data_IF_212338263488
#
_entry.id   IF_212338263488
#
_cell.length_a   1.000
_cell.length_b   1.000
_cell.length_c   1.000
_cell.angle_alpha   90.00
_cell.angle_beta   90.00
_cell.angle_gamma   90.00
#
_symmetry.space_group_name_H-M   'P 1'
#
loop_
_entity.id
_entity.type
_entity.pdbx_description
1 polymer ?
#
# COMPACT_ATOMS: atom_id res chain seq x y z
N UNK A 1 -35.54 -76.91 45.36
CA UNK A 1 -34.81 -76.10 44.40
C UNK A 1 -35.68 -75.20 43.67
N UNK A 2 -35.54 -73.71 43.62
CA UNK A 2 -34.50 -72.58 43.99
C UNK A 2 -35.38 -71.38 43.65
N UNK A 3 -35.54 -70.73 44.18
CA UNK A 3 -35.94 -69.29 44.71
C UNK A 3 -35.13 -68.42 43.40
N UNK A 4 -36.06 -67.81 42.17
CA UNK A 4 -34.82 -66.54 41.52
C UNK A 4 -36.04 -65.89 41.52
N UNK A 5 -35.10 -64.70 42.49
CA UNK A 5 -35.36 -62.88 42.43
C UNK A 5 -36.05 -62.24 41.33
N UNK A 6 -37.02 -61.94 40.72
CA UNK A 6 -37.77 -60.93 40.28
C UNK A 6 -36.77 -59.41 40.10
N UNK A 7 -35.15 -59.80 39.35
CA UNK A 7 -34.66 -58.33 39.28
C UNK A 7 -35.41 -57.47 38.61
N UNK A 8 -35.61 -56.14 39.19
CA UNK A 8 -36.06 -54.63 38.69
C UNK A 8 -34.99 -54.53 37.63
N UNK A 9 -35.59 -54.07 36.19
CA UNK A 9 -34.46 -53.63 35.14
C UNK A 9 -34.86 -52.00 35.41
N UNK A 10 -34.26 -51.34 35.83
CA UNK A 10 -34.07 -49.88 35.43
C UNK A 10 -34.20 -49.20 34.06
N UNK A 11 -35.09 -48.38 33.88
CA UNK A 11 -35.67 -48.17 32.85
C UNK A 11 -34.44 -46.72 32.14
N UNK A 12 -33.49 -46.65 31.83
CA UNK A 12 -32.76 -45.82 31.37
C UNK A 12 -33.27 -44.77 30.43
N UNK A 13 -34.07 -43.70 30.63
CA UNK A 13 -34.27 -42.85 30.25
C UNK A 13 -33.65 -42.54 29.35
N UNK A 14 -33.59 -42.70 28.27
CA UNK A 14 -33.00 -41.86 26.38
C UNK A 14 -33.39 -40.54 26.70
N UNK A 15 -32.71 -39.51 26.50
CA UNK A 15 -32.55 -38.31 26.88
C UNK A 15 -33.04 -37.88 25.13
N UNK A 16 -33.99 -38.11 24.73
CA UNK A 16 -34.03 -37.35 23.16
C UNK A 16 -33.89 -36.02 23.38
N UNK A 17 -32.07 -35.89 22.81
CA UNK A 17 -31.76 -34.69 22.28
C UNK A 17 -33.02 -34.29 21.25
N UNK A 18 -33.93 -32.94 21.47
CA UNK A 18 -35.10 -32.51 20.31
C UNK A 18 -33.81 -32.18 19.39
N UNK A 19 -34.15 -32.24 18.33
CA UNK A 19 -33.12 -31.95 17.03
C UNK A 19 -34.56 -30.41 17.18
N UNK A 20 -33.36 -28.96 16.80
CA UNK A 20 -33.93 -27.88 16.40
C UNK A 20 -34.77 -27.68 15.65
N UNK A 21 -36.02 -27.26 16.13
CA UNK A 21 -37.64 -27.21 15.30
C UNK A 21 -37.58 -26.35 14.08
N UNK A 22 -37.44 -27.23 12.99
CA UNK A 22 -37.13 -26.82 11.53
C UNK A 22 -38.12 -25.76 10.85
N UNK A 23 -37.97 -24.34 11.28
CA UNK A 23 -38.43 -23.17 10.80
C UNK A 23 -39.37 -22.99 9.51
N UNK A 24 -40.27 -24.37 9.65
CA UNK A 24 -41.26 -24.15 8.02
C UNK A 24 -41.46 -22.85 7.61
N UNK A 25 -40.77 -22.15 6.77
CA UNK A 25 -40.41 -20.76 5.86
C UNK A 25 -42.32 -20.90 5.72
N UNK A 26 -42.84 -19.80 5.49
CA UNK A 26 -44.09 -18.91 4.90
C UNK A 26 -43.88 -19.62 3.27
N UNK A 27 -44.76 -19.94 2.98
CA UNK A 27 -45.07 -19.97 1.39
C UNK A 27 -44.42 -19.32 0.65
N UNK A 28 -43.86 -20.53 -0.31
CA UNK A 28 -42.70 -19.92 -1.63
C UNK A 28 -43.38 -18.58 -2.22
N UNK A 29 -43.22 -17.41 -2.24
CA UNK A 29 -42.80 -16.68 -3.29
C UNK A 29 -42.64 -16.36 -4.69
N UNK A 30 -44.08 -16.78 -4.99
CA UNK A 30 -43.99 -16.90 -6.71
C UNK A 30 -42.45 -16.37 -7.01
N UNK A 31 -42.21 -17.31 -8.44
CA UNK A 31 -41.21 -17.01 -8.54
C UNK A 31 -41.54 -16.44 -9.64
N UNK A 32 -41.01 -15.00 -10.05
CA UNK A 32 -40.85 -14.00 -11.07
C UNK A 32 -40.28 -14.90 -11.94
N UNK A 33 -40.59 -14.89 -13.13
CA UNK A 33 -40.16 -16.01 -14.60
C UNK A 33 -38.87 -15.15 -14.92
N UNK A 34 -39.60 -13.75 -14.80
CA UNK A 34 -39.03 -12.52 -16.11
C UNK A 34 -37.44 -11.81 -15.45
N UNK A 35 -36.57 -12.20 -16.05
CA UNK A 35 -35.37 -11.23 -15.77
C UNK A 35 -35.72 -9.51 -15.58
N UNK A 36 -35.72 -9.23 -14.64
CA UNK A 36 -36.00 -7.82 -14.50
C UNK A 36 -35.03 -7.19 -14.46
N UNK A 37 -33.92 -7.33 -13.93
CA UNK A 37 -32.33 -6.48 -13.82
C UNK A 37 -31.23 -6.99 -15.02
N UNK A 38 -31.12 -6.79 -16.07
CA UNK A 38 -30.54 -6.42 -17.62
C UNK A 38 -29.27 -5.86 -17.65
N UNK A 39 -28.87 -6.28 -16.59
CA UNK A 39 -27.14 -6.07 -16.47
C UNK A 39 -26.26 -6.21 -17.20
N UNK A 40 -25.85 -6.01 -18.15
CA UNK A 40 -24.44 -6.28 -18.88
C UNK A 40 -23.25 -5.98 -18.74
N UNK A 41 -21.95 -6.41 -18.31
CA UNK A 41 -20.61 -5.87 -18.24
C UNK A 41 -19.85 -5.72 -19.17
N UNK A 42 -19.37 -5.19 -20.11
CA UNK A 42 -18.23 -5.22 -20.91
C UNK A 42 -16.66 -5.24 -19.70
N UNK A 43 -15.87 -6.27 -20.35
CA UNK A 43 -14.92 -6.54 -19.88
C UNK A 43 -13.99 -6.44 -21.14
N UNK A 44 -13.09 -5.80 -20.24
CA UNK A 44 -11.72 -5.93 -21.92
C UNK A 44 -10.59 -4.61 -21.20
N UNK A 45 -9.78 -4.67 -22.09
CA UNK A 45 -8.24 -4.07 -21.60
C UNK A 45 -7.80 -3.11 -23.09
N UNK A 46 -6.87 -2.74 -22.55
CA UNK A 46 -5.30 -1.62 -23.63
C UNK A 46 -4.53 -2.27 -23.74
N UNK A 47 -4.13 -2.21 -24.51
CA UNK A 47 -2.44 -2.78 -24.97
C UNK A 47 -1.98 -2.26 -24.37
N UNK A 48 -0.68 -2.79 -23.67
CA UNK A 48 0.34 -3.10 -22.78
C UNK A 48 -0.25 -3.77 -21.40
N UNK A 49 -0.94 -4.41 -21.29
CA UNK A 49 -1.14 -5.78 -19.84
C UNK A 49 -0.41 -6.79 -19.78
N UNK A 50 0.36 -6.77 -18.72
CA UNK A 50 1.33 -7.60 -18.60
C UNK A 50 0.61 -9.39 -18.23
N UNK A 51 1.22 -10.62 -18.14
CA UNK A 51 1.27 -11.65 -18.43
C UNK A 51 -0.33 -12.06 -17.23
N UNK A 52 0.52 -12.12 -16.20
CA UNK A 52 -0.66 -11.97 -14.58
C UNK A 52 -1.99 -10.93 -14.96
N UNK A 53 -1.98 -9.83 -15.42
CA UNK A 53 -2.67 -9.04 -15.82
C UNK A 53 -3.85 -9.47 -16.77
N UNK A 54 -3.51 -10.41 -17.92
CA UNK A 54 -4.78 -11.28 -18.52
C UNK A 54 -5.32 -12.37 -17.93
N UNK A 55 -4.36 -12.80 -17.16
CA UNK A 55 -5.25 -14.33 -15.99
C UNK A 55 -6.45 -13.88 -15.13
N UNK A 56 -5.53 -12.19 -14.36
CA UNK A 56 -7.11 -11.50 -13.60
C UNK A 56 -8.24 -11.45 -14.38
N UNK A 57 -8.10 -10.75 -15.60
CA UNK A 57 -9.45 -10.59 -16.46
C UNK A 57 -10.12 -11.68 -17.10
N UNK A 58 -9.40 -12.73 -17.61
CA UNK A 58 -10.03 -13.60 -17.79
C UNK A 58 -10.50 -14.77 -16.34
N UNK A 59 -10.19 -14.48 -15.55
CA UNK A 59 -11.18 -15.11 -13.92
C UNK A 59 -12.17 -14.10 -13.86
N UNK A 60 -12.22 -12.71 -14.03
CA UNK A 60 -13.51 -11.76 -14.36
C UNK A 60 -14.32 -12.66 -14.98
N UNK A 61 -13.87 -13.20 -16.00
CA UNK A 61 -15.16 -12.91 -17.28
C UNK A 61 -15.04 -14.38 -17.14
N UNK A 62 -14.79 -15.85 -16.49
CA UNK A 62 -14.98 -16.22 -15.77
C UNK A 62 -16.27 -16.54 -14.70
N UNK A 63 -16.22 -15.53 -13.76
CA UNK A 63 -16.75 -15.68 -12.34
C UNK A 63 -18.40 -14.89 -12.63
N UNK A 64 -17.74 -13.82 -14.02
CA UNK A 64 -19.48 -13.06 -14.03
C UNK A 64 -20.07 -13.64 -15.24
N UNK A 65 -21.23 -14.14 -15.47
CA UNK A 65 -22.08 -14.86 -16.39
C UNK A 65 -22.43 -13.59 -17.20
N UNK A 66 -23.01 -12.45 -16.92
CA UNK A 66 -23.17 -11.10 -17.23
C UNK A 66 -22.32 -10.84 -18.23
N UNK A 67 -20.77 -10.99 -18.28
CA UNK A 67 -19.89 -9.87 -18.90
C UNK A 67 -20.11 -10.45 -20.58
N UNK A 68 -19.56 -9.50 -21.15
CA UNK A 68 -19.48 -9.24 -22.65
C UNK A 68 -18.02 -9.18 -23.21
N UNK A 69 -16.90 -10.06 -23.72
CA UNK A 69 -15.20 -9.38 -24.01
C UNK A 69 -15.65 -8.91 -25.19
N UNK A 70 -14.78 -8.15 -25.10
CA UNK A 70 -14.23 -6.76 -26.14
C UNK A 70 -13.02 -7.22 -26.96
N UNK A 71 -12.47 -6.70 -27.69
CA UNK A 71 -10.61 -6.94 -28.65
C UNK A 71 -10.08 -5.89 -27.67
N UNK A 72 -9.15 -5.67 -27.54
CA UNK A 72 -8.14 -5.03 -26.94
C UNK A 72 -7.96 -3.49 -27.76
N UNK A 73 -8.55 -2.84 -26.71
CA UNK A 73 -8.71 -1.22 -27.07
C UNK A 73 -6.98 -0.55 -27.45
N UNK A 74 -6.65 0.55 -28.32
CA UNK A 74 -5.41 1.25 -28.30
C UNK A 74 -5.06 2.18 -26.88
N UNK A 75 -4.15 2.42 -27.00
CA UNK A 75 -3.99 3.49 -25.70
C UNK A 75 -4.16 4.67 -26.11
N UNK A 76 -5.37 5.12 -26.25
CA UNK A 76 -5.76 6.60 -27.14
C UNK A 76 -6.08 7.39 -25.97
N UNK A 77 -5.48 8.86 -25.64
CA UNK A 77 -5.85 9.48 -24.85
C UNK A 77 -7.97 9.90 -23.80
N UNK A 78 -8.31 9.76 -25.33
CA UNK A 78 -10.20 9.67 -24.96
C UNK A 78 -10.63 8.48 -24.82
N UNK A 79 -10.81 8.35 -23.56
CA UNK A 79 -11.43 7.12 -23.33
C UNK A 79 -12.91 7.32 -23.38
N UNK A 80 -13.62 8.13 -23.66
CA UNK A 80 -14.95 7.96 -24.37
C UNK A 80 -15.44 6.88 -25.62
N UNK A 81 -14.16 7.04 -26.17
CA UNK A 81 -14.62 5.39 -27.30
C UNK A 81 -15.15 4.58 -26.21
N UNK A 82 -14.91 4.09 -25.47
CA UNK A 82 -15.74 2.30 -24.33
C UNK A 82 -17.12 2.74 -24.50
N UNK A 83 -17.70 4.41 -24.63
CA UNK A 83 -18.71 4.23 -24.27
C UNK A 83 -19.49 3.71 -25.50
N UNK A 84 -19.18 4.04 -26.61
CA UNK A 84 -19.44 3.74 -28.16
C UNK A 84 -19.29 2.11 -28.41
N UNK A 85 -18.30 1.88 -27.65
CA UNK A 85 -18.08 -0.01 -28.30
C UNK A 85 -19.34 -0.45 -26.72
N UNK A 86 -19.65 -0.05 -25.65
CA UNK A 86 -20.82 -0.74 -24.71
C UNK A 86 -21.67 -0.13 -25.55
N UNK A 87 -22.36 0.87 -26.11
CA UNK A 87 -23.51 1.24 -27.09
C UNK A 87 -23.64 0.13 -27.91
N UNK A 88 -22.51 -0.69 -28.75
CA UNK A 88 -22.58 -1.57 -30.02
C UNK A 88 -22.90 -2.80 -29.60
N UNK A 89 -22.19 -3.10 -27.91
CA UNK A 89 -22.82 -4.30 -27.45
C UNK A 89 -23.50 -4.45 -26.55
N UNK A 90 -24.60 -2.91 -26.05
CA UNK A 90 -25.41 -2.67 -25.31
C UNK A 90 -25.13 -3.32 -24.62
N UNK A 91 -24.12 -2.98 -23.49
CA UNK A 91 -23.51 -2.91 -22.24
C UNK A 91 -23.99 -1.81 -21.26
N UNK A 92 -24.42 -1.67 -19.94
CA UNK A 92 -24.93 -0.85 -18.97
C UNK A 92 -23.63 -0.33 -18.25
N UNK A 93 -22.81 -1.36 -18.47
CA UNK A 93 -21.06 -1.00 -17.48
C UNK A 93 -20.38 -1.58 -17.91
N UNK A 94 -19.30 -0.76 -17.67
CA UNK A 94 -17.55 -1.25 -18.37
C UNK A 94 -16.72 -1.40 -17.33
N UNK A 95 -16.08 -2.71 -17.60
CA UNK A 95 -14.52 -2.62 -16.85
C UNK A 95 -13.39 -2.69 -17.77
N UNK A 96 -12.59 -1.78 -17.80
CA UNK A 96 -11.61 -1.45 -18.54
C UNK A 96 -10.44 -1.75 -17.50
N UNK A 97 -9.59 -2.51 -18.07
CA UNK A 97 -7.92 -2.95 -17.69
C UNK A 97 -7.26 -1.99 -18.17
N UNK A 98 -6.88 -0.58 -17.96
CA UNK A 98 -5.46 0.19 -18.40
C UNK A 98 -4.14 -0.51 -17.93
N UNK A 99 -3.59 -1.12 -18.90
CA UNK A 99 -1.94 -1.22 -18.34
C UNK A 99 -0.85 0.05 -18.97
N UNK A 100 0.18 0.18 -18.05
CA UNK A 100 1.24 1.44 -17.62
C UNK A 100 2.08 0.24 -17.90
N UNK A 101 3.04 0.67 -18.92
CA UNK A 101 4.56 0.26 -18.93
C UNK A 101 4.85 -1.45 -18.75
N UNK A 102 3.53 -2.09 -19.34
CA UNK A 102 4.05 -3.11 -18.84
C UNK A 102 3.62 -3.83 -17.29
N UNK A 103 3.51 -2.99 -15.79
CA UNK A 103 3.87 -2.98 -15.02
C UNK A 103 2.99 -2.91 -13.77
N UNK A 104 2.09 -1.39 -14.30
CA UNK A 104 1.33 -0.82 -13.32
C UNK A 104 -0.10 -1.16 -13.81
N UNK A 105 -0.97 -1.79 -13.34
CA UNK A 105 -2.46 -1.97 -13.76
C UNK A 105 -3.44 -1.11 -13.19
N UNK A 106 -4.34 -0.44 -13.64
CA UNK A 106 -5.51 0.94 -13.51
C UNK A 106 -6.43 -0.02 -14.09
N UNK A 107 -7.56 -0.03 -13.14
CA UNK A 107 -9.11 -0.39 -13.59
C UNK A 107 -9.94 0.42 -13.56
N UNK A 108 -10.87 0.60 -14.42
CA UNK A 108 -11.85 1.75 -14.17
C UNK A 108 -12.93 0.87 -14.31
N UNK A 109 -14.22 1.26 -13.06
CA UNK A 109 -15.44 0.90 -13.41
C UNK A 109 -16.32 1.49 -13.72
N UNK A 110 -17.28 1.20 -14.70
CA UNK A 110 -17.96 2.74 -14.82
C UNK A 110 -19.78 1.82 -15.15
N UNK A 111 -20.37 3.57 -14.85
CA UNK A 111 -21.61 3.04 -15.60
C UNK A 111 -21.83 3.86 -16.74
N UNK A 112 -22.16 3.24 -17.98
CA UNK A 112 -22.34 3.95 -19.06
C UNK A 112 -23.68 3.92 -19.56
N UNK A 113 -23.99 5.24 -20.32
CA UNK A 113 -23.33 6.12 -21.14
C UNK A 113 -22.93 7.51 -19.78
N UNK A 114 -24.35 7.70 -18.77
CA UNK A 114 -24.22 8.77 -17.68
C UNK A 114 -23.29 8.82 -16.95
N UNK A 115 -22.44 8.08 -16.27
CA UNK A 115 -21.55 7.39 -15.42
C UNK A 115 -22.36 7.09 -14.44
N UNK A 116 -21.83 6.95 -12.73
CA UNK A 116 -20.22 7.13 -12.42
C UNK A 116 -18.84 6.82 -13.06
N UNK A 117 -18.00 7.09 -12.62
CA UNK A 117 -16.60 6.45 -13.01
C UNK A 117 -15.89 6.32 -11.71
N UNK A 118 -15.18 5.45 -11.93
CA UNK A 118 -14.12 5.14 -10.78
C UNK A 118 -12.95 4.56 -10.94
N UNK A 119 -11.67 4.98 -10.99
CA UNK A 119 -10.66 4.73 -11.28
C UNK A 119 -9.99 4.29 -10.19
N UNK A 120 -8.76 2.61 -10.18
CA UNK A 120 -8.64 2.02 -9.05
C UNK A 120 -6.86 1.99 -9.90
N UNK A 121 -5.90 1.66 -8.85
CA UNK A 121 -4.92 1.26 -9.03
C UNK A 121 -4.98 -0.01 -8.34
N UNK A 122 -4.57 -1.29 -8.98
CA UNK A 122 -4.83 -2.71 -8.72
C UNK A 122 -3.21 -3.28 -8.58
N UNK A 123 -2.96 -3.62 -6.64
CA UNK A 123 -2.25 -3.93 -5.91
C UNK A 123 -2.20 -5.63 -6.05
N UNK A 124 -1.20 -6.04 -5.60
CA UNK A 124 -1.12 -7.49 -5.06
C UNK A 124 -2.33 -8.39 -5.62
N UNK A 125 -2.24 -8.87 -7.14
CA UNK A 125 -2.88 -9.85 -7.83
C UNK A 125 -2.49 -10.89 -7.89
N UNK A 126 -2.94 -11.87 -7.04
CA UNK A 126 -3.22 -13.26 -7.14
C UNK A 126 -3.88 -13.70 -7.96
N UNK A 127 -3.97 -14.64 -8.81
CA UNK A 127 -4.63 -15.63 -9.50
C UNK A 127 -5.67 -16.45 -9.66
N UNK A 128 -6.56 -17.26 -9.79
CA UNK A 128 -7.14 -18.37 -9.50
C UNK A 128 -6.02 -19.57 -9.81
N UNK A 129 -5.29 -19.23 -10.35
CA UNK A 129 -3.82 -20.28 -10.91
C UNK A 129 -3.01 -20.51 -10.11
N UNK A 130 -3.19 -19.78 -8.81
CA UNK A 130 -2.26 -20.17 -7.80
C UNK A 130 -2.38 -21.17 -7.20
N UNK A 131 -0.95 -22.14 -6.52
CA UNK A 131 -1.34 -23.08 -5.67
C UNK A 131 -1.86 -22.67 -4.13
N UNK A 132 -1.82 -22.00 -3.59
CA UNK A 132 -2.42 -21.60 -2.34
C UNK A 132 -4.06 -21.53 -2.56
N UNK A 133 -4.35 -21.50 -3.66
CA UNK A 133 -5.97 -21.28 -4.19
C UNK A 133 -6.27 -22.60 -4.02
N UNK A 134 -7.09 -23.18 -2.94
CA UNK A 134 -7.64 -24.33 -3.17
C UNK A 134 -8.91 -24.79 -3.14
N UNK A 135 -9.77 -23.45 -2.69
CA UNK A 135 -11.34 -23.40 -4.00
C UNK A 135 -11.63 -23.77 -5.08
N UNK A 136 -12.89 -24.09 -5.03
CA UNK A 136 -13.70 -24.22 -6.31
C UNK A 136 -14.48 -23.74 -6.69
N UNK A 137 -15.32 -23.14 -7.63
CA UNK A 137 -16.94 -22.74 -7.84
C UNK A 137 -17.30 -23.15 -9.30
N UNK A 138 -18.55 -23.37 -9.32
CA UNK A 138 -19.53 -23.72 -10.38
C UNK A 138 -19.33 -22.41 -11.52
N UNK A 139 -19.49 -22.28 -12.43
CA UNK A 139 -19.31 -21.63 -12.97
C UNK A 139 -20.61 -21.17 -13.61
N UNK A 140 -20.66 -19.21 -13.49
CA UNK A 140 -22.40 -18.62 -13.30
C UNK A 140 -22.87 -18.86 -12.08
N UNK A 141 -22.86 -19.36 -10.87
CA UNK A 141 -23.13 -19.20 -10.27
C UNK A 141 -23.15 -17.56 -9.28
N UNK A 142 -24.30 -17.32 -8.96
CA UNK A 142 -24.80 -15.95 -8.10
C UNK A 142 -23.83 -16.13 -7.16
N UNK A 143 -22.64 -14.80 -7.33
CA UNK A 143 -22.07 -14.49 -5.52
C UNK A 143 -22.79 -14.12 -4.92
N UNK A 144 -22.85 -14.15 -3.60
CA UNK A 144 -23.46 -12.97 -2.62
C UNK A 144 -21.93 -12.35 -2.46
N UNK A 145 -22.83 -11.07 -2.20
CA UNK A 145 -21.85 -9.57 -1.77
C UNK A 145 -21.29 -9.42 -0.47
N UNK A 146 -20.51 -9.41 -0.32
CA UNK A 146 -20.59 -9.01 1.46
C UNK A 146 -19.16 -7.75 1.83
N UNK A 147 -19.86 -6.41 1.92
CA UNK A 147 -19.20 -5.96 2.40
C UNK A 147 -18.85 -4.91 3.67
N UNK A 148 -17.84 -4.53 4.02
CA UNK A 148 -17.02 -4.05 5.18
C UNK A 148 -18.49 -3.22 5.80
N UNK A 149 -18.44 -2.74 6.77
CA UNK A 149 -19.70 -1.41 7.55
C UNK A 149 -19.02 -0.46 7.23
N UNK A 150 -17.48 -0.15 7.27
CA UNK A 150 -16.45 0.76 7.02
C UNK A 150 -17.11 1.39 5.18
N UNK A 151 -17.78 0.77 4.30
CA UNK A 151 -18.85 1.18 3.03
C UNK A 151 -19.27 2.18 3.00
N UNK A 152 -20.50 2.34 4.56
CA UNK A 152 -21.59 2.95 4.91
C UNK A 152 -20.80 4.74 5.43
N UNK A 153 -19.99 4.55 6.24
CA UNK A 153 -19.19 5.67 6.68
C UNK A 153 -18.61 7.14 6.00
N UNK A 154 -18.36 6.73 4.78
CA UNK A 154 -18.51 7.68 4.16
C UNK A 154 -18.61 7.84 2.63
N UNK A 155 -19.29 8.72 2.20
CA UNK A 155 -20.34 8.81 0.70
C UNK A 155 -19.40 8.41 -0.36
N UNK A 156 -18.10 8.80 -0.42
CA UNK A 156 -17.66 8.01 -1.59
C UNK A 156 -17.78 6.52 -1.65
N UNK A 157 -17.57 6.38 -0.57
CA UNK A 157 -16.80 4.83 -0.31
C UNK A 157 -18.91 3.86 -0.49
N UNK A 158 -19.88 4.84 0.08
CA UNK A 158 -21.46 4.31 -0.65
C UNK A 158 -21.53 4.58 -1.39
N UNK A 159 -20.94 5.09 -2.93
CA UNK A 159 -21.14 5.04 -4.15
C UNK A 159 -20.11 3.92 -4.29
N UNK A 160 -18.86 3.85 -4.12
CA UNK A 160 -18.49 2.82 -4.99
C UNK A 160 -19.11 1.59 -4.46
N UNK A 161 -19.23 1.20 -3.33
CA UNK A 161 -20.40 0.10 -2.88
C UNK A 161 -21.53 -0.59 -3.83
N UNK A 162 -22.52 0.75 -4.41
CA UNK A 162 -23.20 0.91 -5.34
C UNK A 162 -22.67 0.51 -6.57
N UNK A 163 -21.75 0.54 -7.13
CA UNK A 163 -21.36 0.67 -8.02
C UNK A 163 -20.87 -0.80 -8.29
N UNK A 164 -19.70 -1.39 -7.35
CA UNK A 164 -18.91 -2.75 -7.04
C UNK A 164 -20.94 -3.75 -6.99
N UNK A 165 -21.59 -3.05 -6.57
CA UNK A 165 -22.58 -4.18 -6.62
C UNK A 165 -23.40 -4.55 -7.95
N UNK A 166 -23.39 -3.24 -8.83
CA UNK A 166 -24.22 -3.37 -9.87
C UNK A 166 -23.23 -4.49 -11.39
N UNK A 167 -21.90 -4.47 -10.54
CA UNK A 167 -21.13 -4.81 -11.50
C UNK A 167 -20.82 -6.38 -11.59
N UNK A 168 -20.79 -6.32 -9.79
CA UNK A 168 -19.96 -7.84 -9.70
C UNK A 168 -21.34 -8.66 -8.90
N UNK A 169 -22.27 -8.05 -9.25
CA UNK A 169 -23.74 -8.59 -8.80
C UNK A 169 -24.06 -9.20 -10.38
N UNK A 170 -25.02 -10.69 -9.75
CA UNK A 170 -25.32 -11.73 -10.92
C UNK A 170 -27.12 -11.39 -10.25
N UNK A 171 -27.49 -10.71 -11.77
CA UNK A 171 -29.02 -10.40 -11.89
C UNK A 171 -29.74 -12.18 -11.73
N UNK A 172 -30.68 -12.16 -11.03
CA UNK A 172 -30.98 -13.56 -10.65
C UNK A 172 -32.16 -13.48 -12.35
N UNK A 173 -32.24 -14.78 -12.42
CA UNK A 173 -32.46 -15.79 -13.87
C UNK A 173 -32.13 -15.10 -14.82
N UNK A 174 -30.69 -14.68 -15.08
CA UNK A 174 -29.69 -14.56 -16.11
C UNK A 174 -29.95 -15.60 -17.07
N UNK A 175 -29.56 -15.46 -18.23
CA UNK A 175 -29.53 -17.10 -19.23
C UNK A 175 -28.82 -17.80 -18.75
N UNK A 176 -27.65 -17.43 -18.37
CA UNK A 176 -26.18 -18.22 -17.84
C UNK A 176 -26.22 -18.25 -16.42
N UNK A 177 -26.73 -17.87 -15.45
CA UNK A 177 -26.90 -18.11 -14.10
C UNK A 177 -27.32 -19.52 -13.98
N UNK A 178 -26.79 -19.61 -12.59
CA UNK A 178 -26.51 -21.01 -12.10
C UNK A 178 -27.78 -20.70 -11.02
N UNK A 179 -29.18 -21.86 -10.16
CA UNK A 179 -29.92 -21.32 -9.37
C UNK A 179 -29.30 -21.54 -7.82
N UNK A 180 -27.83 -21.90 -7.76
CA UNK A 180 -27.43 -22.51 -6.25
C UNK A 180 -26.24 -20.81 -5.98
N UNK A 181 -26.32 -20.80 -4.74
CA UNK A 181 -24.99 -20.01 -4.28
C UNK A 181 -24.33 -21.07 -4.05
N UNK A 182 -22.65 -20.46 -4.49
CA UNK A 182 -21.83 -21.42 -4.25
C UNK A 182 -20.06 -20.91 -3.66
N UNK A 183 -20.61 -19.22 -3.74
CA UNK A 183 -19.24 -18.26 -3.45
C UNK A 183 -19.51 -17.14 -2.89
N UNK A 184 -18.56 -16.37 -2.58
CA UNK A 184 -19.05 -15.17 -1.59
C UNK A 184 -17.99 -13.88 -2.14
N UNK A 185 -18.10 -12.93 -2.58
CA UNK A 185 -17.11 -11.55 -3.15
C UNK A 185 -17.20 -11.13 -1.62
N UNK A 186 -15.85 -10.52 -0.96
CA UNK A 186 -15.65 -10.21 -0.06
C UNK A 186 -14.85 -9.14 -0.26
N UNK A 187 -15.36 -7.65 0.41
CA UNK A 187 -14.92 -6.28 -0.11
C UNK A 187 -14.87 -5.86 1.38
N UNK A 188 -13.28 -5.88 1.52
CA UNK A 188 -13.07 -4.99 3.12
C UNK A 188 -11.90 -4.08 3.11
N UNK A 189 -12.39 -2.80 3.62
CA UNK A 189 -11.63 -1.85 2.98
C UNK A 189 -10.13 -1.93 4.63
N UNK A 190 -9.52 -1.76 4.33
CA UNK A 190 -7.76 -1.69 5.24
C UNK A 190 -6.89 -0.50 4.02
N UNK A 191 -6.58 0.51 5.27
CA UNK A 191 -5.50 1.42 5.18
C UNK A 191 -6.16 1.82 4.04
N UNK A 192 -7.62 2.40 3.27
CA UNK A 192 -8.32 3.27 2.84
C UNK A 192 -8.05 2.85 1.24
N UNK A 193 -8.06 1.05 1.29
CA UNK A 193 -8.01 -0.07 0.09
C UNK A 193 -9.07 -0.85 0.40
N UNK A 194 -9.24 -1.09 -0.86
CA UNK A 194 -10.58 -2.06 -1.13
C UNK A 194 -9.64 -3.38 -1.48
N UNK A 195 -9.89 -4.45 -0.89
CA UNK A 195 -9.05 -5.73 -0.73
C UNK A 195 -10.37 -6.52 -1.23
N UNK A 196 -10.31 -7.32 -2.19
CA UNK A 196 -11.14 -8.14 -2.79
C UNK A 196 -10.44 -9.46 -2.68
N UNK A 197 -11.59 -10.83 -1.96
CA UNK A 197 -11.35 -11.78 -2.26
C UNK A 197 -12.84 -12.92 -2.55
N UNK A 198 -12.54 -13.93 -2.71
CA UNK A 198 -13.80 -14.78 -3.75
C UNK A 198 -13.71 -16.32 -2.64
N UNK A 199 -14.37 -16.75 -2.12
CA UNK A 199 -14.37 -17.61 -1.05
C UNK A 199 -15.46 -18.59 -1.81
N UNK A 200 -15.33 -19.87 -1.63
CA UNK A 200 -15.87 -21.40 -1.70
C UNK A 200 -16.80 -21.46 -0.22
N UNK A 201 -18.17 -21.73 -0.11
CA UNK A 201 -18.77 -22.31 0.86
C UNK A 201 -18.71 -23.86 0.60
N UNK A 202 -18.05 -24.79 1.86
CA UNK A 202 -17.93 -25.71 1.45
C UNK A 202 -19.01 -26.50 2.30
N UNK A 203 -19.45 -25.66 3.55
CA UNK A 203 -20.43 -26.62 4.34
C UNK A 203 -21.53 -25.72 4.92
N UNK A 204 -22.58 -25.89 5.37
CA UNK A 204 -23.92 -25.63 5.56
C UNK A 204 -23.22 -24.52 6.77
N UNK A 205 -22.76 -25.32 7.84
CA UNK A 205 -21.86 -24.74 8.96
C UNK A 205 -21.22 -23.32 8.65
N UNK A 206 -21.12 -22.69 7.50
CA UNK A 206 -20.18 -21.57 7.36
C UNK A 206 -18.65 -21.96 7.04
N UNK A 207 -18.10 -22.96 6.60
CA UNK A 207 -16.71 -23.07 6.52
C UNK A 207 -16.65 -22.70 5.44
N UNK A 208 -15.59 -21.46 5.19
CA UNK A 208 -14.93 -20.78 3.71
C UNK A 208 -13.72 -21.84 3.39
N UNK A 209 -13.22 -21.87 1.69
CA UNK A 209 -12.06 -21.46 1.22
C UNK A 209 -11.83 -20.39 0.26
N UNK A 210 -10.73 -20.12 0.48
CA UNK A 210 -10.55 -19.51 -0.87
C UNK A 210 -10.17 -20.05 -2.25
N UNK A 211 -10.76 -19.21 -3.51
CA UNK A 211 -10.82 -19.87 -4.69
C UNK A 211 -9.88 -18.60 -5.69
N UNK A 212 -10.09 -17.39 -5.20
CA UNK A 212 -9.14 -16.59 -6.17
C UNK A 212 -10.39 -15.89 -7.26
N UNK A 213 -9.91 -14.95 -8.04
CA UNK A 213 -8.80 -14.18 -7.54
C UNK A 213 -8.77 -13.23 -6.32
N UNK A 214 -7.86 -13.25 -6.21
CA UNK A 214 -7.65 -11.65 -4.69
C UNK A 214 -6.47 -10.77 -4.94
N UNK A 215 -7.12 -9.70 -4.64
CA UNK A 215 -6.18 -8.53 -5.42
C UNK A 215 -6.58 -6.72 -4.53
N UNK A 216 -6.00 -6.31 -4.91
CA UNK A 216 -6.39 -4.70 -3.78
C UNK A 216 -6.85 -3.50 -4.71
N UNK A 217 -7.17 -2.90 -4.45
CA UNK A 217 -7.93 -2.04 -5.22
C UNK A 217 -7.53 -0.21 -4.41
N UNK A 218 -6.65 0.04 -4.86
CA UNK A 218 -6.24 1.49 -4.53
C UNK A 218 -7.34 2.73 -5.12
N UNK A 219 -8.28 3.19 -4.53
CA UNK A 219 -9.30 4.46 -4.85
C UNK A 219 -7.94 5.62 -5.71
N UNK A 220 -8.12 5.79 -7.02
CA UNK A 220 -7.09 7.01 -8.14
C UNK A 220 -8.27 8.44 -7.41
N UNK A 221 -9.46 8.29 -8.27
CA UNK A 221 -10.33 9.12 -8.86
C UNK A 221 -11.46 8.63 -9.03
N UNK A 222 -12.90 9.49 -7.93
CA UNK A 222 -14.24 8.99 -8.94
C UNK A 222 -14.32 10.30 -9.52
N UNK A 223 -15.57 10.33 -10.77
CA UNK A 223 -15.72 11.23 -12.41
C UNK A 223 -17.37 10.96 -11.46
N UNK A 224 -18.00 11.89 -12.23
CA UNK A 224 -19.30 12.21 -12.44
C UNK A 224 -20.15 11.43 -14.12
N UNK A 225 -18.95 11.42 -14.63
CA UNK A 225 -19.40 10.94 -16.03
C UNK A 225 -18.79 9.03 -16.08
N UNK A 226 -19.14 8.80 -17.22
CA UNK A 226 -18.46 7.79 -17.89
C UNK A 226 -17.22 7.86 -18.64
N UNK A 227 -15.93 7.66 -17.99
CA UNK A 227 -14.85 7.63 -19.00
C UNK A 227 -14.04 8.67 -19.11
N UNK A 228 -14.48 10.40 -18.68
CA UNK A 228 -14.27 11.23 -18.25
C UNK A 228 -16.06 12.35 -17.80
N UNK A 229 -15.69 13.75 -17.65
CA UNK A 229 -16.09 14.64 -17.17
C UNK A 229 -15.43 15.18 -15.65
N UNK A 230 -15.83 15.91 -14.70
CA UNK A 230 -15.71 16.37 -13.50
C UNK A 230 -15.13 15.18 -12.38
N UNK A 231 -14.28 15.79 -11.48
CA UNK A 231 -13.49 15.02 -10.48
C UNK A 231 -14.70 15.35 -9.03
N UNK A 232 -15.14 14.13 -9.20
CA UNK A 232 -15.99 14.32 -7.91
C UNK A 232 -15.36 14.19 -6.93
N UNK A 233 -14.38 13.24 -6.41
CA UNK A 233 -13.56 13.04 -5.56
C UNK A 233 -11.96 12.28 -6.07
N UNK A 234 -10.98 13.14 -4.98
CA UNK A 234 -9.42 12.27 -5.48
C UNK A 234 -9.12 12.14 -4.51
N UNK A 235 -8.15 10.88 -4.32
CA UNK A 235 -7.88 10.22 -3.28
C UNK A 235 -6.20 11.00 -2.77
N UNK A 236 -6.45 11.66 -1.42
CA UNK A 236 -5.29 12.53 -1.04
C UNK A 236 -4.50 11.64 -0.37
N UNK A 237 -4.42 10.35 -0.25
CA UNK A 237 -3.49 9.23 0.28
C UNK A 237 -2.76 8.99 -0.85
N UNK A 238 -3.31 8.77 -2.24
CA UNK A 238 -3.06 7.91 -3.48
C UNK A 238 -1.45 8.62 -4.07
N UNK A 239 -0.54 7.71 -4.33
CA UNK A 239 0.47 7.93 -4.99
C UNK A 239 0.57 7.30 -6.12
N UNK A 240 1.09 7.55 -7.00
CA UNK A 240 1.14 7.22 -8.63
C UNK A 240 2.48 5.90 -8.19
N UNK A 241 2.71 5.08 -9.10
CA UNK A 241 3.63 4.37 -9.06
C UNK A 241 4.69 4.83 -9.77
N UNK A 242 5.03 5.61 -10.57
CA UNK A 242 5.42 6.20 -11.55
C UNK A 242 6.44 7.31 -10.17
N UNK A 243 5.74 7.66 -9.84
CA UNK A 243 5.67 9.74 -9.18
C UNK A 243 6.54 8.66 -7.47
N UNK A 244 6.49 7.26 -6.54
CA UNK A 244 6.79 6.57 -6.14
C UNK A 244 8.46 6.04 -6.39
N UNK A 245 8.20 5.66 -7.73
CA UNK A 245 9.87 4.79 -8.50
C UNK A 245 10.59 6.34 -8.42
N UNK A 246 10.20 7.61 -8.64
CA UNK A 246 10.86 8.73 -8.62
C UNK A 246 11.40 9.22 -7.59
N UNK A 247 10.53 8.86 -6.64
CA UNK A 247 11.07 9.47 -5.53
C UNK A 247 11.98 8.50 -4.40
N UNK A 248 11.94 6.93 -5.20
CA UNK A 248 13.00 6.15 -4.27
C UNK A 248 14.07 6.70 -5.29
N UNK A 249 14.47 6.55 -6.07
CA UNK A 249 15.45 7.29 -7.26
C UNK A 249 15.87 8.36 -7.22
N UNK A 250 15.22 9.84 -6.60
CA UNK A 250 15.03 10.64 -6.30
C UNK A 250 16.51 10.96 -4.91
N UNK A 251 15.71 10.04 -3.97
CA UNK A 251 16.32 9.59 -2.73
C UNK A 251 18.01 8.81 -2.63
N UNK A 252 18.07 7.85 -3.79
CA UNK A 252 19.18 6.97 -4.18
C UNK A 252 20.36 7.97 -4.82
N UNK A 253 19.72 9.03 -5.49
CA UNK A 253 20.95 10.07 -6.69
C UNK A 253 21.27 10.72 -5.02
N UNK A 254 20.52 11.76 -3.70
CA UNK A 254 21.12 12.41 -2.94
C UNK A 254 22.71 11.62 -2.22
N UNK A 255 21.93 10.13 -2.60
CA UNK A 255 23.44 9.37 -1.68
C UNK A 255 25.03 10.35 -1.77
N UNK A 256 25.31 10.16 -3.19
CA UNK A 256 26.42 11.18 -3.72
C UNK A 256 26.57 12.35 -3.49
N UNK A 257 25.63 13.20 -3.28
CA UNK A 257 25.60 14.22 -2.79
C UNK A 257 26.10 14.11 -1.15
N UNK A 258 24.75 13.57 -0.55
CA UNK A 258 25.58 13.49 1.04
C UNK A 258 26.90 12.51 1.47
N UNK A 259 27.34 12.25 0.52
CA UNK A 259 28.53 11.57 0.48
C UNK A 259 29.45 12.85 0.76
N UNK A 260 29.39 13.49 -0.43
CA UNK A 260 30.88 14.64 -0.90
C UNK A 260 30.01 15.61 0.53
N UNK A 261 29.51 15.96 0.78
CA UNK A 261 29.09 16.88 1.39
C UNK A 261 29.55 16.34 3.06
N UNK A 262 29.91 15.32 3.41
CA UNK A 262 30.27 14.78 4.50
C UNK A 262 31.31 14.29 4.53
N UNK A 263 32.21 14.46 3.29
CA UNK A 263 33.83 14.62 3.26
C UNK A 263 34.35 15.73 3.45
N UNK A 264 33.34 17.10 2.70
CA UNK A 264 33.91 18.27 2.98
C UNK A 264 33.48 18.63 4.20
N UNK A 265 32.39 17.87 5.07
CA UNK A 265 32.20 18.27 6.63
C UNK A 265 32.96 18.06 7.41
N UNK A 266 33.71 16.03 7.26
CA UNK A 266 35.09 15.82 7.76
C UNK A 266 36.23 16.71 7.75
N UNK A 267 36.45 17.03 6.36
CA UNK A 267 37.57 17.92 6.43
C UNK A 267 37.50 19.06 6.98
N UNK A 268 36.43 20.12 7.18
CA UNK A 268 36.09 21.02 8.13
C UNK A 268 36.14 20.90 9.38
N UNK A 269 36.13 19.56 9.62
CA UNK A 269 35.75 19.21 11.03
C UNK A 269 36.72 18.62 11.39
N UNK A 270 37.94 18.29 10.73
CA UNK A 270 38.87 17.75 11.77
C UNK A 270 40.22 18.75 12.13
N UNK A 271 40.08 18.30 13.45
CA UNK A 271 40.94 19.21 14.02
C UNK A 271 42.30 18.89 13.79
N UNK A 272 43.51 19.92 13.55
CA UNK A 272 44.39 19.89 13.28
C UNK A 272 45.48 19.05 14.24
N UNK A 273 45.16 18.88 15.15
CA UNK A 273 45.44 18.50 16.15
C UNK A 273 44.66 17.07 16.80
N UNK A 274 44.82 15.74 16.68
CA UNK A 274 44.27 14.70 16.93
C UNK A 274 44.19 14.72 18.46
N UNK A 275 44.68 14.50 19.00
CA UNK A 275 45.23 14.62 20.95
C UNK A 275 46.21 15.10 20.84
N UNK A 276 46.00 16.09 22.64
CA UNK A 276 46.63 16.82 23.08
C UNK A 276 48.22 16.06 23.31
N UNK A 277 49.30 16.51 22.33
CA UNK A 277 50.61 15.87 22.47
C UNK A 277 50.91 16.00 24.30
N UNK A 278 52.03 14.87 24.43
CA UNK A 278 52.75 14.77 25.92
C UNK A 278 53.47 15.50 25.61
N UNK A 279 53.65 16.48 26.98
CA UNK A 279 54.97 17.67 26.58
C UNK A 279 56.21 16.83 26.41
N UNK A 280 56.62 15.69 26.66
CA UNK A 280 57.65 15.00 26.70
C UNK A 280 57.73 14.52 24.73
N UNK A 281 56.75 14.61 24.10
CA UNK A 281 56.80 14.12 22.13
C UNK A 281 57.46 15.42 21.44
N UNK A 282 57.61 16.36 22.36
CA UNK A 282 58.54 17.65 21.52
C UNK A 282 60.03 17.27 21.52
N UNK A 283 60.70 16.52 22.48
CA UNK A 283 62.35 15.80 22.30
C UNK A 283 62.46 15.14 21.48
N UNK A 284 61.24 14.26 20.59
CA UNK A 284 61.67 13.24 19.44
C UNK A 284 61.50 13.93 18.03
N UNK A 285 61.28 15.53 17.92
CA UNK A 285 60.89 16.46 16.52
C UNK A 285 62.29 17.03 16.06
N UNK A 286 63.46 16.46 15.59
CA UNK A 286 64.31 16.92 14.83
C UNK A 286 65.54 16.13 14.64
N UNK A 287 67.25 16.55 14.65
CA UNK A 287 67.76 15.96 15.12
C UNK A 287 68.41 15.50 16.55
N UNK A 288 67.96 13.94 17.01
CA UNK A 288 68.52 13.76 17.58
C UNK A 288 69.75 14.32 18.66
N UNK A 289 70.85 14.48 17.98
CA UNK A 289 72.16 14.97 18.60
C UNK A 289 72.33 16.96 19.02
N UNK A 290 71.49 17.44 18.13
CA UNK A 290 71.46 18.98 18.36
C UNK A 290 70.24 19.22 19.68
N UNK A 291 69.34 18.71 19.79
CA UNK A 291 68.07 18.53 20.91
C UNK A 291 69.28 17.73 22.24
N UNK A 292 69.69 16.92 22.03
CA UNK A 292 70.72 16.49 23.06
C UNK A 292 71.81 17.83 23.91
N UNK A 293 72.04 18.54 23.02
CA UNK A 293 72.95 19.25 23.71
C UNK A 293 72.83 20.25 24.15
N UNK A 294 71.10 20.82 23.20
CA UNK A 294 70.54 22.11 24.04
C UNK A 294 69.42 21.47 25.29
N UNK A 295 69.33 19.99 25.56
CA UNK A 295 68.55 19.60 26.40
C UNK A 295 69.67 19.25 27.66
N UNK A 296 71.38 19.35 27.40
CA UNK A 296 72.28 18.84 28.29
C UNK A 296 72.37 21.05 28.85
N UNK A 297 72.57 21.60 27.94
CA UNK A 297 72.99 23.23 28.34
C UNK A 297 71.46 23.59 29.24
N UNK A 298 70.02 23.31 29.15
CA UNK A 298 69.57 23.51 29.75
C UNK A 298 69.14 23.58 31.18
N UNK A 299 69.59 21.99 31.23
CA UNK A 299 70.40 21.51 32.26
C UNK A 299 70.96 22.11 33.01
N UNK A 300 72.31 22.60 32.72
CA UNK A 300 73.14 23.42 33.03
C UNK A 300 72.54 24.55 34.21
N UNK A 301 71.43 25.26 33.22
CA UNK A 301 71.33 26.43 33.47
C UNK A 301 70.52 26.43 34.70
N UNK A 302 69.51 25.38 34.77
CA UNK A 302 68.85 25.10 35.59
C UNK A 302 69.25 24.67 37.01
N UNK A 303 70.77 24.03 37.29
CA UNK A 303 71.63 23.91 38.16
C UNK A 303 72.30 25.18 38.79
N UNK A 304 72.09 25.78 38.08
CA UNK A 304 72.88 27.85 38.36
C UNK A 304 71.63 28.53 39.08
N UNK A 305 70.26 28.17 38.77
CA UNK A 305 69.26 28.65 39.35
C UNK A 305 68.57 28.31 40.73
N UNK A 306 68.13 26.70 40.91
CA UNK A 306 68.26 26.25 41.91
C UNK A 306 69.08 26.15 42.91
N UNK A 307 69.96 26.86 42.97
CA UNK A 307 71.12 27.70 43.97
C UNK A 307 70.26 28.44 45.19
N UNK A 308 69.26 29.05 44.73
CA UNK A 308 68.81 30.43 45.03
C UNK A 308 67.33 30.61 44.87
N UNK A 309 66.51 29.52 45.94
CA UNK A 309 65.57 29.52 46.92
C UNK A 309 64.72 28.62 47.44
N UNK A 310 64.20 28.50 48.52
CA UNK A 310 63.55 27.67 49.19
C UNK A 310 61.83 27.68 49.52
N UNK A 311 61.14 27.23 48.81
CA UNK A 311 59.83 27.51 49.50
C UNK A 311 58.97 26.23 49.19
N UNK A 312 58.08 25.97 50.09
CA UNK A 312 57.10 25.30 50.73
C UNK A 312 56.10 24.46 49.64
N UNK A 313 55.89 23.21 49.99
CA UNK A 313 54.58 22.49 49.37
C UNK A 313 53.40 23.10 49.57
N UNK A 314 52.44 23.40 48.99
CA UNK A 314 50.34 23.64 49.28
C UNK A 314 50.11 22.62 48.01
N UNK A 315 49.44 21.86 48.53
CA UNK A 315 48.36 21.12 47.75
C UNK A 315 47.30 21.62 48.00
N UNK A 316 46.79 21.90 46.03
CA UNK A 316 45.60 22.79 46.01
C UNK A 316 44.47 21.78 45.24
N UNK A 317 43.25 20.91 45.78
CA UNK A 317 42.51 20.09 45.26
C UNK A 317 41.72 20.44 44.24
N UNK A 318 41.60 19.39 42.80
CA UNK A 318 41.31 19.54 41.68
C UNK A 318 39.53 19.76 42.28
N UNK A 319 38.59 20.88 41.84
CA UNK A 319 37.42 20.93 41.82
C UNK A 319 37.18 20.92 40.25
N UNK A 320 36.50 19.46 40.25
CA UNK A 320 35.72 19.15 39.02
C UNK A 320 34.77 20.28 38.50
N UNK A 321 34.38 21.14 37.69
CA UNK A 321 33.44 21.86 36.74
C UNK A 321 32.82 21.12 36.14
N UNK A 322 31.51 21.50 35.83
CA UNK A 322 30.61 20.72 35.12
C UNK A 322 30.51 20.83 33.82
N UNK A 323 29.64 20.21 32.70
CA UNK A 323 29.91 20.78 31.25
C UNK A 323 28.79 21.22 31.00
N UNK A 324 29.24 22.97 30.15
CA UNK A 324 28.25 23.25 29.55
C UNK A 324 28.11 23.06 28.45
N UNK A 325 26.92 23.03 28.33
CA UNK A 325 26.08 23.02 26.93
C UNK A 325 26.15 24.50 26.28
N UNK A 326 27.15 24.80 24.92
CA UNK A 326 26.97 25.33 23.98
C UNK A 326 25.99 25.82 23.06
N UNK A 327 25.14 26.31 23.52
CA UNK A 327 23.69 26.94 22.68
C UNK A 327 24.73 27.36 21.40
N UNK A 328 23.71 27.14 19.87
CA UNK A 328 23.79 27.59 18.83
C UNK A 328 23.60 28.45 18.70
N UNK A 329 24.22 29.73 17.91
CA UNK A 329 24.00 31.03 17.68
C UNK A 329 23.84 30.99 16.05
N UNK A 330 22.64 31.88 15.75
CA UNK A 330 22.17 31.81 14.53
C UNK A 330 23.17 32.79 13.82
N UNK A 331 23.78 32.19 12.47
CA UNK A 331 24.62 33.28 11.50
C UNK A 331 23.32 34.30 11.13
N UNK A 332 23.57 35.37 11.02
CA UNK A 332 23.19 36.61 10.17
C UNK A 332 23.38 36.51 8.70
N UNK A 333 22.58 36.29 7.72
CA UNK A 333 22.73 36.91 6.21
C UNK A 333 22.88 38.17 6.33
N UNK A 334 23.93 38.83 5.56
CA UNK A 334 24.47 39.97 5.13
C UNK A 334 24.95 39.73 3.59
N UNK A 335 24.44 39.87 2.30
CA UNK A 335 23.78 40.26 1.64
C UNK A 335 25.43 41.30 0.84
N UNK A 336 25.56 40.71 -0.17
CA UNK A 336 25.66 41.70 -1.59
C UNK A 336 26.10 40.62 -2.82
N UNK A 337 25.43 40.68 -4.22
CA UNK A 337 25.76 40.70 -5.10
C UNK A 337 25.05 41.16 -6.07
N UNK A 338 25.05 42.19 -6.65
CA UNK A 338 24.44 43.16 -7.43
C UNK A 338 23.74 42.02 -8.91
N UNK A 339 22.48 42.20 -9.23
CA UNK A 339 21.71 41.63 -10.68
C UNK A 339 21.99 42.85 -11.39
N UNK A 340 22.69 43.01 -12.56
CA UNK A 340 21.64 43.77 -13.90
C UNK A 340 20.37 43.34 -14.44
N UNK A 341 19.88 44.56 -14.46
CA UNK A 341 18.55 44.50 -14.66
C UNK A 341 18.11 44.01 -16.75
N UNK A 342 16.99 43.02 -16.87
CA UNK A 342 16.85 42.85 -18.20
C UNK A 342 15.49 43.01 -17.63
N UNK A 343 14.90 43.85 -18.98
CA UNK A 343 13.80 44.48 -18.88
C UNK A 343 12.64 43.66 -19.68
N UNK A 344 11.66 43.67 -18.84
CA UNK A 344 10.43 42.83 -19.31
C UNK A 344 9.62 44.13 -20.22
N UNK A 345 9.51 43.62 -21.61
CA UNK A 345 8.16 43.82 -22.41
C UNK A 345 7.09 43.27 -22.02
N UNK A 346 6.01 44.45 -21.60
CA UNK A 346 4.75 43.77 -21.80
C UNK A 346 4.24 43.93 -23.56
N UNK A 347 3.62 42.99 -23.96
CA UNK A 347 2.20 43.21 -24.91
C UNK A 347 1.49 42.95 -24.47
N UNK A 348 0.27 44.12 -25.17
CA UNK A 348 -1.16 43.73 -24.99
C UNK A 348 -1.71 42.91 -25.39
#
# INVERSE_FOLDING_TARGET
MTKTLKRKQKEDVEKKAEKPKKITSDEPATKKAKWVNRQRVLVFATRGINHRHRHLMEDLKRLMPHHRPECKMERTKNLQVVNEMCGVKNCNKAVLFEGRMKRDLYVWFANVPTGPSAKFLVENVYTMGELKMTGNCLKGTRPLLSFDENFTTHAHYCLLKELLTQIFGVPNHHPKSQPFFDHVYTFSILDNRIWFRNFQILTEDGALAEIGPRFVLNPVKIFSGSFGSDTLWDNPHYISPAKFRQSLTKKAANKYKNRVEQKMVQQATKPELSYAFNPTDEIFKGDIMEKAIEMEEKLEDDKNENLEKPVKNKVKKIKKKPVVAKKVKKVKKGKSVKSKGLKKKKIK
#
